data_IF_778850956183
#
_entry.id   IF_778850956183
#
_cell.length_a   1.000
_cell.length_b   1.000
_cell.length_c   1.000
_cell.angle_alpha   90.00
_cell.angle_beta   90.00
_cell.angle_gamma   90.00
#
_symmetry.space_group_name_H-M   'P 1'
#
loop_
_entity.id
_entity.type
_entity.pdbx_description
1 polymer ?
#
# COMPACT_ATOMS: atom_id res chain seq x y z
N UNK A 1 -5.98 9.38 -2.33
CA UNK A 1 -4.79 8.98 -1.89
C UNK A 1 -4.45 9.36 -0.57
N UNK A 2 -4.14 8.67 0.34
CA UNK A 2 -3.90 9.04 1.71
C UNK A 2 -2.47 9.77 1.56
N UNK A 3 -1.74 10.94 2.26
CA UNK A 3 -0.65 10.82 2.81
C UNK A 3 0.11 9.96 3.52
N UNK A 4 0.17 9.09 4.28
CA UNK A 4 0.77 7.57 4.24
C UNK A 4 0.86 7.02 3.05
N UNK A 5 0.58 6.74 2.00
CA UNK A 5 -0.03 6.00 0.71
C UNK A 5 1.46 6.78 -0.27
N UNK A 6 1.17 8.35 -0.17
CA UNK A 6 1.71 9.44 -1.09
C UNK A 6 3.38 9.11 -0.16
N UNK A 7 3.94 9.35 0.72
CA UNK A 7 4.88 9.24 1.35
C UNK A 7 5.64 8.19 1.37
N UNK A 8 4.80 7.13 0.89
CA UNK A 8 5.39 5.39 1.03
C UNK A 8 6.10 5.81 -0.39
N UNK A 9 5.55 6.27 -1.65
CA UNK A 9 6.20 6.13 -2.88
C UNK A 9 7.07 7.33 -3.35
N UNK A 10 7.21 8.57 -2.36
CA UNK A 10 8.00 9.29 -2.25
C UNK A 10 9.59 8.99 -1.47
N UNK A 11 9.15 8.19 -1.02
CA UNK A 11 10.82 7.65 0.30
C UNK A 11 11.13 6.09 -0.86
N UNK A 12 10.14 5.64 -1.79
CA UNK A 12 10.98 4.82 -2.92
C UNK A 12 11.12 5.30 -4.02
N UNK A 13 11.18 7.03 -4.39
CA UNK A 13 11.69 7.29 -5.33
C UNK A 13 10.71 7.23 -6.64
N UNK A 14 9.93 6.75 -6.79
CA UNK A 14 8.54 6.16 -7.27
C UNK A 14 7.81 7.14 -7.56
N UNK A 15 7.34 7.79 -7.45
CA UNK A 15 6.73 8.93 -7.69
C UNK A 15 6.08 9.64 -9.25
N UNK A 16 4.94 9.93 -9.47
CA UNK A 16 4.37 10.22 -10.42
C UNK A 16 3.54 11.45 -10.63
N UNK A 17 3.11 12.51 -10.69
CA UNK A 17 1.90 13.73 -10.68
C UNK A 17 0.62 12.81 -10.66
N UNK A 18 0.42 12.19 -12.05
CA UNK A 18 -1.22 12.09 -12.42
C UNK A 18 -1.35 10.71 -10.94
N UNK A 19 -0.31 10.05 -10.66
CA UNK A 19 -0.66 8.53 -9.97
C UNK A 19 -1.04 8.90 -8.89
N UNK A 20 -0.31 10.05 -8.20
CA UNK A 20 0.50 10.05 -6.66
C UNK A 20 -0.33 11.49 -6.38
N UNK A 21 0.85 12.54 -7.04
CA UNK A 21 -0.18 14.37 -6.11
C UNK A 21 -0.94 14.67 -6.25
N UNK A 22 -1.79 14.31 -7.76
CA UNK A 22 -3.30 14.65 -8.05
C UNK A 22 -3.99 13.77 -7.39
N UNK A 23 -3.69 12.65 -7.49
CA UNK A 23 -4.78 11.65 -6.13
C UNK A 23 -4.89 12.21 -4.93
N UNK A 24 -4.18 12.59 -4.37
CA UNK A 24 -3.24 12.94 -2.96
C UNK A 24 -4.38 14.26 -2.37
N UNK A 25 -4.05 14.92 -3.78
CA UNK A 25 -4.41 16.83 -3.40
C UNK A 25 -5.95 16.53 -3.50
N UNK A 26 -6.80 15.62 -4.45
CA UNK A 26 -7.78 15.77 -4.55
C UNK A 26 -8.83 14.98 -3.31
N UNK A 27 -7.83 14.02 -2.81
CA UNK A 27 -8.23 13.84 -1.34
C UNK A 27 -8.33 14.14 -0.18
N UNK A 28 -7.28 15.22 -0.25
CA UNK A 28 -7.16 16.28 0.78
C UNK A 28 -8.44 16.98 0.57
N UNK A 29 -8.76 17.44 -0.69
CA UNK A 29 -9.84 18.74 -0.97
C UNK A 29 -11.38 17.77 -0.38
N UNK A 30 -11.27 16.50 -0.99
CA UNK A 30 -13.03 16.00 -0.25
C UNK A 30 -13.04 15.58 0.75
N UNK A 31 -12.01 15.48 1.72
CA UNK A 31 -11.49 15.68 3.65
C UNK A 31 -11.78 16.44 4.06
N UNK A 32 -12.13 17.85 3.27
CA UNK A 32 -12.68 19.36 3.65
C UNK A 32 -11.05 19.96 4.27
N UNK A 33 -9.84 19.62 3.60
CA UNK A 33 -8.78 20.23 3.67
C UNK A 33 -9.09 21.42 2.65
N UNK A 34 -8.15 22.50 3.43
CA UNK A 34 -8.10 23.87 2.07
C UNK A 34 -6.35 25.00 2.64
N UNK A 35 -5.79 24.82 1.40
CA UNK A 35 -4.85 25.68 1.34
C UNK A 35 -4.66 25.60 -0.11
N UNK A 36 -4.18 27.27 -0.04
CA UNK A 36 -3.56 27.88 -1.27
C UNK A 36 -2.66 27.24 -2.15
N UNK A 37 -1.43 26.03 -1.65
CA UNK A 37 -0.81 25.30 -2.30
C UNK A 37 -1.47 23.86 -2.43
N UNK A 38 -2.46 23.23 -2.07
CA UNK A 38 -3.18 22.32 -2.26
C UNK A 38 -4.07 22.85 -3.77
N UNK A 39 -4.87 23.63 -3.67
CA UNK A 39 -5.32 23.93 -4.95
C UNK A 39 -4.27 24.34 -6.13
N UNK A 40 -3.56 24.93 -5.73
CA UNK A 40 -2.51 25.00 -7.05
C UNK A 40 -2.27 23.37 -7.84
N UNK A 41 -2.00 22.65 -6.76
CA UNK A 41 -1.44 21.14 -6.88
C UNK A 41 -2.65 20.61 -7.83
N UNK A 42 -3.84 20.52 -6.88
CA UNK A 42 -4.97 20.19 -7.54
C UNK A 42 -5.03 20.45 -9.07
N UNK A 43 -4.74 21.85 -9.08
CA UNK A 43 -5.44 22.71 -10.92
C UNK A 43 -4.14 22.12 -11.68
N UNK A 44 -2.75 21.41 -11.24
CA UNK A 44 -2.19 21.25 -12.39
C UNK A 44 -2.27 20.71 -13.32
N UNK A 45 -2.08 20.99 -14.96
CA UNK A 45 -2.29 20.46 -15.83
C UNK A 45 -1.08 19.68 -16.78
N UNK A 46 -1.43 18.74 -17.88
CA UNK A 46 -0.29 18.28 -18.30
C UNK A 46 0.46 19.08 -19.18
N UNK A 47 1.56 19.04 -19.95
CA UNK A 47 2.52 18.35 -19.35
C UNK A 47 2.74 18.49 -17.75
N UNK A 48 2.89 17.81 -17.21
CA UNK A 48 3.38 17.63 -15.55
C UNK A 48 4.66 17.79 -15.31
N UNK A 49 5.02 18.91 -14.64
CA UNK A 49 6.39 19.06 -13.73
C UNK A 49 6.20 18.27 -12.50
N UNK A 50 7.16 17.41 -12.14
CA UNK A 50 7.36 17.07 -10.85
C UNK A 50 8.15 17.99 -9.74
N UNK A 51 8.93 19.09 -10.61
CA UNK A 51 9.46 19.70 -9.28
C UNK A 51 8.37 20.92 -8.86
N UNK A 52 7.59 21.34 -9.79
CA UNK A 52 6.48 22.14 -9.52
C UNK A 52 5.35 21.15 -8.49
N UNK A 53 5.05 19.89 -8.80
CA UNK A 53 4.17 19.18 -7.88
C UNK A 53 4.72 18.92 -6.75
N UNK A 54 6.11 18.75 -6.12
CA UNK A 54 7.06 18.72 -5.25
C UNK A 54 7.03 19.87 -4.34
N UNK A 55 7.26 21.32 -4.87
CA UNK A 55 7.17 22.21 -4.49
C UNK A 55 5.56 22.76 -3.91
N UNK A 56 4.54 23.04 -4.62
CA UNK A 56 3.48 22.72 -4.12
C UNK A 56 3.05 22.20 -3.13
N UNK A 57 3.20 20.31 -3.10
CA UNK A 57 2.78 19.57 -2.05
C UNK A 57 3.43 20.12 -0.59
N UNK A 58 4.96 20.41 -0.82
CA UNK A 58 5.63 20.82 0.91
C UNK A 58 5.07 22.02 1.47
N UNK A 59 4.58 23.15 0.28
CA UNK A 59 3.95 24.28 0.63
C UNK A 59 3.01 23.34 1.66
N UNK A 60 2.01 22.82 0.29
CA UNK A 60 0.28 22.28 1.14
C UNK A 60 0.66 21.41 2.50
N UNK A 61 2.27 20.66 2.78
CA UNK A 61 2.29 20.10 4.05
C UNK A 61 2.32 20.84 5.00
N UNK A 62 2.86 22.04 4.86
CA UNK A 62 3.28 23.33 6.17
C UNK A 62 1.95 24.17 5.60
N UNK A 63 1.64 24.56 5.11
CA UNK A 63 0.12 25.20 5.33
C UNK A 63 -0.83 24.78 5.61
N UNK A 64 -1.09 23.03 5.69
CA UNK A 64 -2.33 22.56 6.66
C UNK A 64 -1.35 21.79 8.11
N UNK A 65 -0.34 22.24 8.22
CA UNK A 65 0.25 21.53 9.49
C UNK A 65 0.56 20.27 9.57
N UNK A 66 0.27 19.42 8.59
CA UNK A 66 0.55 17.73 8.60
C UNK A 66 2.10 17.58 8.83
N UNK A 67 1.81 16.52 9.87
CA UNK A 67 2.87 15.53 10.47
C UNK A 67 3.91 14.63 9.47
N UNK A 68 4.89 15.01 9.03
CA UNK A 68 5.48 13.99 7.99
C UNK A 68 5.54 12.83 8.45
N UNK A 69 5.28 11.81 7.78
CA UNK A 69 5.08 10.20 8.67
C UNK A 69 6.28 9.61 8.40
N UNK A 70 6.72 9.08 9.18
CA UNK A 70 8.53 8.35 8.56
C UNK A 70 8.41 7.24 8.16
N UNK A 71 9.16 6.69 7.33
CA UNK A 71 8.95 5.85 6.11
C UNK A 71 8.48 4.17 6.54
N UNK A 72 8.47 4.10 7.85
CA UNK A 72 8.01 2.69 9.05
C UNK A 72 6.97 2.76 8.58
N UNK A 73 6.15 3.89 9.29
CA UNK A 73 5.19 4.71 9.77
C UNK A 73 4.45 4.20 7.99
N UNK A 74 5.12 4.64 6.70
CA UNK A 74 4.07 4.72 5.68
C UNK A 74 4.52 3.00 5.25
N UNK A 75 5.55 2.19 5.38
CA UNK A 75 5.37 1.09 5.04
C UNK A 75 4.35 -0.25 5.84
N UNK A 76 4.32 0.44 7.13
CA UNK A 76 3.06 -0.84 8.07
C UNK A 76 2.36 -0.44 7.51
N UNK A 77 1.28 0.73 6.99
CA UNK A 77 0.44 1.46 6.76
C UNK A 77 -0.27 0.72 5.15
N UNK A 78 1.03 0.81 4.30
CA UNK A 78 0.62 0.22 3.22
C UNK A 78 0.32 -1.46 3.10
N UNK A 79 1.81 -2.16 4.23
CA UNK A 79 1.28 -3.42 4.27
C UNK A 79 0.29 -3.77 4.70
N UNK A 80 0.03 -3.20 5.67
CA UNK A 80 -2.12 -3.50 6.27
C UNK A 80 -2.87 -3.03 5.42
N UNK A 81 -2.91 -2.38 4.74
CA UNK A 81 -4.02 -1.81 3.48
C UNK A 81 -4.14 -3.15 2.45
N UNK A 82 -3.01 -4.30 2.08
CA UNK A 82 -2.83 -4.84 1.42
C UNK A 82 -3.49 -5.70 2.13
N UNK A 83 -3.49 -6.53 3.32
CA UNK A 83 -3.94 -7.41 4.32
C UNK A 83 -5.52 -6.96 4.35
N UNK A 84 -5.77 -5.90 5.05
CA UNK A 84 -7.27 -5.69 5.23
C UNK A 84 -7.55 -6.05 3.55
N UNK A 85 -7.48 -5.69 1.96
CA UNK A 85 -8.17 -5.77 1.11
C UNK A 85 -7.76 -7.50 0.87
N UNK A 86 -6.73 -8.18 1.01
CA UNK A 86 -7.15 -9.49 1.01
C UNK A 86 -8.02 -10.15 2.09
N UNK A 87 -8.40 -9.64 3.22
CA UNK A 87 -9.72 -9.75 4.28
C UNK A 87 -11.21 -9.87 3.26
N UNK A 88 -10.92 -8.69 2.77
CA UNK A 88 -12.11 -8.69 1.76
C UNK A 88 -13.02 -9.57 0.83
N UNK A 89 -11.55 -10.48 0.75
CA UNK A 89 -11.89 -11.58 0.13
C UNK A 89 -12.40 -11.06 -1.61
N UNK A 90 -11.70 -10.18 -2.52
CA UNK A 90 -11.23 -10.21 -3.97
C UNK A 90 -11.33 -11.54 -4.63
N UNK A 91 -11.95 -10.43 -5.86
CA UNK A 91 -12.44 -11.96 -6.70
C UNK A 91 -11.11 -12.58 -7.37
N UNK A 92 -10.21 -11.65 -7.57
CA UNK A 92 -8.76 -11.78 -7.63
C UNK A 92 -7.50 -11.84 -6.42
N UNK A 93 -7.93 -12.62 -5.74
CA UNK A 93 -7.42 -13.00 -4.09
C UNK A 93 -6.05 -13.26 -4.67
N UNK A 94 -5.71 -14.00 -5.34
CA UNK A 94 -4.33 -14.82 -5.99
C UNK A 94 -3.17 -13.83 -6.46
N UNK A 95 -3.88 -12.91 -7.22
CA UNK A 95 -3.38 -11.74 -7.71
C UNK A 95 -3.10 -10.96 -6.69
N UNK A 96 -3.82 -10.67 -5.90
CA UNK A 96 -3.18 -9.25 -4.53
C UNK A 96 -2.29 -10.10 -3.71
N UNK A 97 -2.72 -11.23 -3.81
CA UNK A 97 -1.50 -12.50 -2.73
C UNK A 97 0.12 -11.96 -3.86
N UNK A 98 -0.12 -12.07 -4.92
CA UNK A 98 1.12 -12.01 -6.00
C UNK A 98 1.66 -10.27 -5.64
N UNK A 99 0.87 -9.73 -5.56
CA UNK A 99 1.09 -8.14 -5.34
C UNK A 99 1.78 -7.70 -4.34
N UNK A 100 1.29 -8.36 -3.04
CA UNK A 100 1.68 -8.45 -1.68
C UNK A 100 3.30 -9.30 -1.70
N UNK A 101 3.28 -9.98 -2.26
CA UNK A 101 4.38 -10.90 -2.23
C UNK A 101 5.54 -10.19 -2.93
N UNK A 102 5.64 -9.95 -3.91
CA UNK A 102 6.09 -9.09 -4.89
C UNK A 102 6.56 -7.65 -4.18
N UNK A 103 5.78 -6.80 -3.34
CA UNK A 103 6.29 -5.74 -2.44
C UNK A 103 7.18 -6.10 -1.55
N UNK A 104 6.47 -7.46 -0.62
CA UNK A 104 7.62 -7.79 0.59
C UNK A 104 9.24 -8.52 -0.53
N UNK A 105 9.28 -9.27 -1.13
CA UNK A 105 10.60 -9.37 -2.04
C UNK A 105 11.01 -7.94 -2.29
N UNK A 106 10.79 -7.19 -3.35
CA UNK A 106 11.64 -6.44 -3.87
C UNK A 106 11.91 -4.84 -3.91
N UNK A 107 10.56 -4.74 -2.33
CA UNK A 107 10.43 -2.82 -1.50
C UNK A 107 10.55 -3.30 -0.25
N UNK A 108 10.47 -4.25 0.64
CA UNK A 108 10.73 -4.07 1.93
C UNK A 108 12.34 -4.78 2.28
N UNK A 109 12.50 -6.00 1.65
CA UNK A 109 13.64 -6.56 1.51
C UNK A 109 13.18 -7.74 2.68
N UNK A 110 12.62 -7.83 2.24
CA UNK A 110 11.81 -9.52 2.59
C UNK A 110 11.72 -9.42 4.15
N UNK A 111 11.24 -8.93 4.99
CA UNK A 111 10.93 -9.20 6.20
C UNK A 111 10.38 -10.50 7.12
N UNK A 112 10.84 -10.97 8.26
CA UNK A 112 10.52 -12.45 8.73
C UNK A 112 9.10 -12.74 8.89
N UNK A 113 8.50 -11.45 9.63
CA UNK A 113 7.01 -11.82 9.67
C UNK A 113 6.29 -11.54 8.27
N UNK A 114 6.80 -10.83 7.70
CA UNK A 114 5.87 -10.97 6.33
C UNK A 114 6.50 -12.56 5.31
N UNK A 115 7.54 -13.46 5.71
CA UNK A 115 8.08 -14.37 4.74
C UNK A 115 6.36 -15.17 4.39
N UNK A 116 5.84 -15.61 5.35
CA UNK A 116 4.63 -16.12 5.10
C UNK A 116 3.61 -16.22 3.98
N UNK A 117 4.08 -15.07 3.12
CA UNK A 117 2.94 -14.95 2.47
C UNK A 117 3.89 -14.90 0.74
N UNK A 118 5.51 -14.65 0.78
CA UNK A 118 5.88 -15.48 -0.35
C UNK A 118 5.66 -16.73 -0.20
N UNK A 119 5.83 -17.45 1.24
CA UNK A 119 5.50 -19.30 0.69
C UNK A 119 4.17 -19.41 0.59
N UNK A 120 3.34 -18.40 0.82
CA UNK A 120 2.04 -18.93 -0.16
C UNK A 120 1.69 -18.38 -1.46
N UNK A 121 2.33 -17.94 -1.48
CA UNK A 121 2.33 -17.22 -3.14
C UNK A 121 3.57 -18.69 -4.12
N UNK A 122 4.19 -19.32 -3.81
CA UNK A 122 4.64 -20.08 -3.76
C UNK A 122 3.75 -21.49 -4.23
N UNK A 123 2.76 -21.74 -2.96
CA UNK A 123 1.60 -22.78 -2.82
C UNK A 123 0.48 -22.51 -3.99
N UNK A 124 0.71 -21.08 -4.53
CA UNK A 124 -0.64 -20.74 -5.53
C UNK A 124 0.07 -21.34 -6.47
N UNK A 125 1.40 -20.84 -7.09
CA UNK A 125 2.09 -21.58 -7.99
C UNK A 125 2.05 -23.20 -8.48
N UNK A 126 2.51 -23.89 -7.16
CA UNK A 126 2.20 -25.09 -7.47
C UNK A 126 1.12 -25.80 -7.67
N UNK A 127 0.16 -24.89 -7.14
CA UNK A 127 -1.44 -25.11 -7.47
C UNK A 127 -1.77 -24.57 -8.83
N UNK A 128 -1.70 -23.68 -9.38
CA UNK A 128 -1.82 -23.34 -10.52
C UNK A 128 -1.15 -23.91 -11.76
N UNK A 129 0.14 -24.25 -11.33
CA UNK A 129 1.33 -24.64 -12.57
C UNK A 129 1.96 -25.43 -12.63
N UNK A 130 2.13 -26.23 -11.48
CA UNK A 130 2.80 -27.34 -10.61
C UNK A 130 2.21 -28.51 -10.84
N UNK A 131 2.56 -29.75 -9.93
CA UNK A 131 1.99 -30.56 -10.43
C UNK A 131 0.85 -30.93 -8.84
N UNK A 132 0.56 -29.84 -8.48
CA UNK A 132 -0.16 -29.79 -6.87
C UNK A 132 0.16 -30.54 -5.62
N UNK A 133 1.55 -30.38 -5.72
CA UNK A 133 2.48 -31.71 -4.69
C UNK A 133 1.08 -31.77 -3.04
N UNK A 134 1.04 -31.04 -2.82
CA UNK A 134 -0.20 -31.42 -1.40
C UNK A 134 -0.85 -31.41 -1.97
N UNK A 135 -1.95 -31.40 -3.20
CA UNK A 135 -3.35 -31.72 -3.46
C UNK A 135 -4.15 -30.89 -2.49
N UNK A 136 -3.67 -29.38 -2.86
CA UNK A 136 -4.87 -28.19 -2.36
C UNK A 136 -5.40 -28.03 -3.14
N UNK A 137 -7.09 -27.46 -2.49
CA UNK A 137 -7.85 -26.86 -3.44
C UNK A 137 -7.82 -25.60 -3.57
N UNK A 138 -8.41 -25.04 -4.33
CA UNK A 138 -8.45 -23.12 -4.18
C UNK A 138 -9.53 -22.73 -2.91
N UNK A 139 -10.16 -23.53 -2.60
CA UNK A 139 -10.81 -23.25 -1.08
C UNK A 139 -10.01 -23.19 -0.09
N UNK A 140 -8.98 -24.51 0.50
CA UNK A 140 -7.90 -24.66 1.40
C UNK A 140 -7.03 -23.36 1.26
N UNK A 141 -6.34 -23.06 0.05
CA UNK A 141 -5.59 -22.00 -0.36
C UNK A 141 -6.25 -20.80 0.21
N UNK A 142 -7.56 -20.45 0.03
CA UNK A 142 -8.31 -19.46 0.27
C UNK A 142 -8.10 -19.10 1.74
N UNK A 143 -8.72 -20.51 2.01
CA UNK A 143 -8.52 -20.13 3.75
C UNK A 143 -7.35 -20.41 4.40
N UNK A 144 -6.06 -20.53 4.34
CA UNK A 144 -4.91 -20.41 4.30
C UNK A 144 -4.19 -18.44 4.47
N UNK A 145 -4.86 -18.80 3.15
CA UNK A 145 -4.42 -16.70 2.66
C UNK A 145 -4.89 -16.03 3.81
N UNK A 146 -6.43 -16.29 4.15
CA UNK A 146 -6.64 -15.54 5.16
C UNK A 146 -6.79 -15.40 6.65
N UNK A 147 -6.45 -16.98 6.71
CA UNK A 147 -6.04 -17.04 8.43
C UNK A 147 -4.80 -16.49 8.75
N UNK A 148 -3.61 -16.36 7.22
CA UNK A 148 -2.21 -15.68 7.74
C UNK A 148 -2.21 -14.38 7.76
N UNK A 149 -3.40 -13.63 6.81
CA UNK A 149 -3.28 -12.04 6.58
C UNK A 149 -4.11 -11.71 7.81
N UNK A 150 -5.28 -12.33 8.51
CA UNK A 150 -5.64 -11.82 10.04
C UNK A 150 -4.63 -12.28 10.79
N UNK A 151 -4.08 -13.33 11.66
CA UNK A 151 -3.21 -13.57 12.11
C UNK A 151 -1.46 -11.91 12.55
N UNK A 152 -1.27 -11.67 10.95
CA UNK A 152 -0.61 -10.79 11.13
C UNK A 152 -1.28 -9.26 11.48
N UNK A 153 -2.85 -9.08 10.85
CA UNK A 153 -3.38 -7.91 11.11
C UNK A 153 -3.22 -7.83 12.68
N UNK A 154 -3.41 -8.70 13.50
CA UNK A 154 -3.92 -8.53 15.28
C UNK A 154 -2.32 -8.49 15.52
N UNK A 155 -1.24 -9.02 14.78
CA UNK A 155 -0.02 -8.56 15.52
C UNK A 155 0.42 -7.31 15.08
N UNK A 156 0.06 -6.66 14.33
CA UNK A 156 0.15 -5.14 13.77
C UNK A 156 -0.48 -4.23 15.03
N UNK A 157 -1.72 -4.93 15.01
CA UNK A 157 -2.75 -4.21 16.33
C UNK A 157 -2.35 -4.00 17.32
N UNK A 158 -1.54 -5.02 17.94
CA UNK A 158 -0.88 -5.50 19.35
C UNK A 158 0.87 -4.75 19.33
N UNK A 159 0.80 -4.44 18.26
CA UNK A 159 2.19 -3.44 18.44
C UNK A 159 2.25 -1.97 18.75
N UNK A 160 1.13 -1.40 17.98
CA UNK A 160 0.93 -0.10 17.37
C UNK A 160 -0.12 0.37 18.30
N UNK A 161 -1.07 -0.56 18.97
CA UNK A 161 -2.35 0.20 19.99
C UNK A 161 -3.31 0.66 19.10
N UNK A 162 -3.41 0.42 18.08
CA UNK A 162 -4.63 0.70 16.78
C UNK A 162 -5.83 -0.41 17.16
N UNK A 163 -6.77 0.54 18.23
CA UNK A 163 -8.02 0.90 18.41
C UNK A 163 -8.89 1.05 16.81
#
# INVERSE_FOLDING_TARGET
>A
MNTLELHYHIYQDNVKVAEHYLPWAFSMIESDYESTSLYILAALQKPYNIFEAEHYFRRAVEELELKVPTEQECTTYVVYKRLEELMNQPDDLFNKVYDLSTLIIYELDSPKQLASFVEISDLIDDFLYGDNYLKLTETMLKEEILRRAEKLIKSVKELDGID
#
